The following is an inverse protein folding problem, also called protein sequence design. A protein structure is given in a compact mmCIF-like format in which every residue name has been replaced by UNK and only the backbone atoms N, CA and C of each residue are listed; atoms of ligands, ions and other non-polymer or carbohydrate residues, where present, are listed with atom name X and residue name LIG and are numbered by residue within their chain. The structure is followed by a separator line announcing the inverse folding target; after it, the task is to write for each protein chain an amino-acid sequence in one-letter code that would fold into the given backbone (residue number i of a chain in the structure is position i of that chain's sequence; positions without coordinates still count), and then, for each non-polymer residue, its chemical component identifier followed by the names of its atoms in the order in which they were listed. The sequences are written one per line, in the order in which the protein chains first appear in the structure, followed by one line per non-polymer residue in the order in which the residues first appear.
data_IF_554212982528
#
_entry.id   IF_554212982528
#
_cell.length_a   1.000
_cell.length_b   1.000
_cell.length_c   1.000
_cell.angle_alpha   90.00
_cell.angle_beta   90.00
_cell.angle_gamma   90.00
#
_symmetry.space_group_name_H-M   'P 1'
#
loop_
_entity.id
_entity.type
_entity.pdbx_description
1 polymer ?
#
# COMPACT_ATOMS: atom_id res chain seq x y z
N UNK A 1 -5.13 -11.90 8.28
CA UNK A 1 -4.97 -10.30 7.32
C UNK A 1 -3.62 -9.61 7.50
N UNK A 2 -2.79 -9.34 6.92
CA UNK A 2 -1.95 -8.35 6.70
C UNK A 2 -2.04 -6.87 5.88
N UNK A 3 -1.54 -6.02 6.83
CA UNK A 3 -1.85 -4.37 6.04
C UNK A 3 -0.35 -3.77 5.89
N UNK A 4 0.08 -3.40 4.55
CA UNK A 4 1.01 -2.42 4.75
C UNK A 4 0.50 -0.90 4.51
N UNK A 5 1.62 -0.31 5.28
CA UNK A 5 1.53 1.08 5.06
C UNK A 5 2.69 1.79 4.08
N UNK A 6 2.04 2.47 3.31
CA UNK A 6 2.55 2.69 1.96
C UNK A 6 2.47 4.53 1.74
N UNK A 7 3.89 4.75 1.26
CA UNK A 7 4.13 6.26 1.24
C UNK A 7 3.66 6.24 -0.47
N UNK A 8 3.05 6.69 -1.05
CA UNK A 8 2.97 6.92 -2.75
C UNK A 8 3.88 7.63 -3.06
N UNK A 9 4.17 7.46 -4.22
CA UNK A 9 5.46 8.22 -5.17
C UNK A 9 4.18 9.07 -6.01
N UNK A 10 4.24 9.96 -5.59
CA UNK A 10 3.17 11.74 -6.83
C UNK A 10 4.80 12.54 -6.76
N UNK A 11 4.59 12.76 -8.29
CA UNK A 11 5.83 13.57 -8.78
C UNK A 11 5.71 15.05 -8.42
N UNK A 12 4.45 15.58 -8.19
CA UNK A 12 4.46 17.17 -7.92
C UNK A 12 3.65 17.23 -6.62
N UNK A 13 3.49 16.24 -5.70
CA UNK A 13 3.08 16.56 -4.00
C UNK A 13 4.22 15.61 -3.21
N UNK A 14 4.33 16.22 -2.71
CA UNK A 14 4.71 15.80 -0.75
C UNK A 14 3.94 15.42 0.05
N UNK A 15 3.66 14.13 -0.21
CA UNK A 15 3.16 13.63 0.39
C UNK A 15 3.41 12.83 1.98
N UNK A 16 3.21 13.72 3.04
CA UNK A 16 3.77 13.07 4.51
C UNK A 16 3.11 12.36 5.40
N UNK A 17 2.62 11.55 4.21
CA UNK A 17 1.38 10.55 4.92
C UNK A 17 1.34 9.34 4.11
N UNK A 18 1.47 8.58 5.13
CA UNK A 18 1.47 6.92 4.56
C UNK A 18 -0.40 6.51 4.17
N UNK A 19 -0.69 5.43 3.70
CA UNK A 19 -1.90 5.06 3.24
C UNK A 19 -1.94 3.32 3.44
N UNK A 20 -2.81 2.56 4.32
CA UNK A 20 -2.88 1.74 4.14
C UNK A 20 -3.23 0.66 3.27
N UNK A 21 -2.61 -0.40 2.80
CA UNK A 21 -3.21 -1.33 2.19
C UNK A 21 -3.48 -2.81 2.53
N UNK A 22 -4.13 -3.37 2.18
CA UNK A 22 -4.20 -4.92 2.44
C UNK A 22 -3.25 -5.42 1.61
N UNK A 23 -2.66 -6.71 1.75
CA UNK A 23 -1.67 -7.08 1.32
C UNK A 23 -2.33 -8.75 0.89
N UNK A 24 -2.09 -9.04 -0.23
CA UNK A 24 -2.51 -10.01 -0.88
C UNK A 24 -1.92 -11.77 -0.07
N UNK A 25 -2.47 -12.54 -0.21
CA UNK A 25 -2.07 -13.92 0.93
C UNK A 25 -0.82 -14.23 -0.04
N UNK A 26 -0.72 -14.04 -1.77
CA UNK A 26 0.29 -14.51 -2.57
C UNK A 26 1.53 -13.95 -2.58
N UNK A 27 1.08 -12.36 -1.75
CA UNK A 27 2.24 -11.34 -1.73
C UNK A 27 3.36 -10.96 -0.48
N UNK A 28 2.56 -12.23 0.44
CA UNK A 28 3.09 -11.89 1.71
C UNK A 28 4.36 -12.01 2.45
N UNK A 29 4.80 -12.86 1.24
CA UNK A 29 6.45 -13.07 2.19
C UNK A 29 7.68 -12.23 0.91
N UNK A 30 6.85 -11.17 0.38
CA UNK A 30 7.81 -10.28 -0.75
C UNK A 30 7.81 -8.79 -0.20
N UNK A 31 6.25 -9.07 0.81
CA UNK A 31 5.97 -7.61 1.28
C UNK A 31 6.75 -7.19 2.51
N UNK A 32 7.55 -6.45 2.20
CA UNK A 32 8.25 -5.84 3.71
C UNK A 32 9.10 -4.35 3.36
N UNK A 33 9.35 -3.80 5.01
CA UNK A 33 9.83 -2.39 5.17
C UNK A 33 10.83 -2.45 3.74
N UNK A 34 11.04 -1.15 3.01
CA UNK A 34 11.34 -0.70 1.96
C UNK A 34 11.10 -1.32 0.47
N UNK A 35 10.33 -2.29 0.59
CA UNK A 35 10.18 -3.17 -0.68
C UNK A 35 8.82 -1.91 -1.38
N UNK A 36 9.34 -1.50 -2.95
CA UNK A 36 8.27 -0.67 -4.12
C UNK A 36 7.26 -1.80 -4.44
N UNK A 37 6.26 -1.19 -4.27
CA UNK A 37 4.95 -1.84 -4.57
C UNK A 37 3.99 -1.20 -5.47
N UNK A 38 3.34 -1.58 -6.39
CA UNK A 38 2.28 -0.61 -7.29
C UNK A 38 0.82 -1.15 -6.82
N UNK A 39 0.29 0.29 -6.06
CA UNK A 39 -1.13 -0.08 -5.43
C UNK A 39 -2.50 0.79 -5.95
N UNK A 40 -3.33 1.13 -6.22
CA UNK A 40 -4.40 1.93 -6.86
C UNK A 40 -4.49 2.86 -5.85
N UNK A 41 -4.84 4.01 -6.19
CA UNK A 41 -4.43 5.45 -5.20
C UNK A 41 -5.59 6.22 -5.86
N UNK A 42 -6.46 6.62 -5.33
CA UNK A 42 -7.34 7.89 -5.62
C UNK A 42 -8.79 6.95 -6.01
N UNK A 43 -9.79 8.15 -6.56
CA UNK A 43 -10.98 7.62 -7.09
C UNK A 43 -11.19 6.78 -8.23
N UNK A 44 -10.17 7.21 -8.89
CA UNK A 44 -9.86 6.41 -10.29
C UNK A 44 -9.01 5.12 -9.88
N UNK A 45 -8.32 4.52 -8.89
CA UNK A 45 -7.94 3.72 -8.70
C UNK A 45 -6.51 3.83 -10.06
N UNK A 46 -6.12 4.97 -10.55
CA UNK A 46 -4.82 4.97 -11.04
C UNK A 46 -3.64 4.40 -10.20
N UNK A 47 -2.89 3.96 -11.16
CA UNK A 47 -1.84 2.90 -10.25
C UNK A 47 -0.52 3.43 -10.11
N UNK A 48 -0.26 3.38 -9.03
CA UNK A 48 1.33 4.51 -8.49
C UNK A 48 2.07 3.23 -7.80
N UNK A 49 3.20 3.88 -8.15
CA UNK A 49 4.41 3.12 -7.03
C UNK A 49 4.07 4.05 -5.76
N UNK A 50 4.90 3.01 -4.94
CA UNK A 50 4.94 3.13 -2.94
C UNK A 50 5.82 2.33 -2.80
N UNK A 51 6.24 3.05 -1.53
CA UNK A 51 7.12 2.45 -0.91
C UNK A 51 6.60 1.71 0.32
N UNK A 52 6.77 0.73 0.94
CA UNK A 52 6.51 -0.52 2.18
C UNK A 52 7.57 0.14 3.27
N UNK A 53 6.85 0.79 4.38
CA UNK A 53 7.52 1.75 5.64
C UNK A 53 6.79 1.08 6.75
N UNK A 54 5.81 0.06 6.68
CA UNK A 54 5.65 -0.65 8.02
C UNK A 54 4.64 -2.09 7.67
N UNK A 55 4.17 -2.56 8.29
CA UNK A 55 3.64 -3.83 8.38
C UNK A 55 3.05 -4.07 9.41
N UNK A 56 1.53 -4.65 9.40
CA UNK A 56 0.62 -4.52 10.78
C UNK A 56 -0.57 -5.83 10.56
N UNK A 57 -0.84 -6.61 11.64
CA UNK A 57 -1.98 -6.94 11.23
C UNK A 57 -3.13 -6.64 11.53
N UNK A 58 -3.30 -5.23 11.81
CA UNK A 58 -4.86 -4.30 12.08
C UNK A 58 -4.97 -3.06 10.78
N UNK A 59 -6.28 -3.43 10.98
CA UNK A 59 -6.58 -2.54 9.92
C UNK A 59 -6.87 -1.02 10.53
N UNK A 60 -6.29 0.04 10.12
CA UNK A 60 -6.76 1.65 10.59
C UNK A 60 -7.75 1.66 10.40
N UNK A 61 -8.66 1.30 9.55
CA UNK A 61 -10.11 1.75 8.85
C UNK A 61 -10.82 0.91 8.70
N UNK A 62 -12.26 1.38 8.44
CA UNK A 62 -13.01 0.16 7.63
C UNK A 62 -12.25 -1.18 6.51
N UNK A 63 -12.15 -2.61 6.90
CA UNK A 63 -11.38 -3.10 6.16
C UNK A 63 -12.04 -3.86 4.61
N UNK A 64 -13.56 -2.54 4.63
CA UNK A 64 -14.32 -2.93 3.19
C UNK A 64 -13.34 -2.07 2.12
N UNK A 65 -13.15 -0.94 2.47
CA UNK A 65 -12.56 0.61 2.22
C UNK A 65 -10.89 0.39 2.22
N UNK A 66 -10.55 -0.80 2.82
CA UNK A 66 -9.07 -0.42 2.42
C UNK A 66 -8.47 -1.35 0.81
N UNK A 67 -8.07 -0.44 -0.12
CA UNK A 67 -7.83 -1.11 -1.02
C UNK A 67 -6.51 -2.04 -1.18
N UNK A 68 -6.26 -3.22 -2.10
CA UNK A 68 -5.25 -4.22 -1.86
C UNK A 68 -4.21 -3.53 -3.34
N UNK A 69 -2.32 -3.85 -2.46
CA UNK A 69 -1.67 -4.22 -3.08
C UNK A 69 -1.64 -5.03 -4.76
N UNK A 70 -1.36 -3.70 -5.67
CA UNK A 70 -1.38 -5.41 -6.73
C UNK A 70 -0.04 -5.57 -7.32
N UNK A 71 1.06 -5.25 -6.78
CA UNK A 71 2.22 -6.34 -7.35
C UNK A 71 3.14 -5.76 -6.36
N UNK A 72 4.53 -6.17 -6.33
CA UNK A 72 5.62 -5.80 -6.49
C UNK A 72 6.57 -5.68 -7.52
N UNK A 73 7.40 -4.59 -7.23
CA UNK A 73 7.81 -3.26 -8.57
C UNK A 73 9.34 -4.28 -8.55
#
# INVERSE_FOLDING_TARGET
MIYADVIIDISHEKLDRDFQYRVPEELEQSIKPGVVVTVPFGKGNTVRKGYVIGISTEAKYDASRTKEIQGVS
#
